data_IF_828547795307
#
_entry.id   IF_828547795307
#
_cell.length_a   1.000
_cell.length_b   1.000
_cell.length_c   1.000
_cell.angle_alpha   90.00
_cell.angle_beta   90.00
_cell.angle_gamma   90.00
#
_symmetry.space_group_name_H-M   'P 1'
#
loop_
_entity.id
_entity.type
_entity.pdbx_description
1 polymer ?
#
# COMPACT_ATOMS: atom_id res chain seq x y z
N UNK A 1 5.88 -17.71 8.36
CA UNK A 1 5.44 -16.95 6.58
C UNK A 1 7.38 -16.33 6.38
N UNK A 2 7.42 -16.00 5.33
CA UNK A 2 8.74 -14.99 4.78
C UNK A 2 7.91 -13.84 4.83
N UNK A 3 9.24 -12.69 4.80
CA UNK A 3 8.60 -11.13 4.79
C UNK A 3 7.94 -11.10 3.77
N UNK A 4 8.67 -11.18 2.58
CA UNK A 4 8.37 -10.94 1.74
C UNK A 4 7.10 -11.75 0.89
N UNK A 5 6.85 -12.70 1.31
CA UNK A 5 5.43 -13.59 1.26
C UNK A 5 4.20 -12.54 1.73
N UNK A 6 4.43 -12.25 3.15
CA UNK A 6 3.75 -11.51 3.79
C UNK A 6 3.36 -10.08 3.44
N UNK A 7 4.17 -9.20 2.83
CA UNK A 7 4.08 -8.05 1.87
C UNK A 7 3.34 -8.57 0.86
N UNK A 8 3.78 -9.74 -0.20
CA UNK A 8 3.43 -9.73 -1.66
C UNK A 8 2.07 -10.20 -1.22
N UNK A 9 1.33 -10.36 0.29
CA UNK A 9 0.05 -11.48 0.40
C UNK A 9 -1.00 -9.66 0.93
N UNK A 10 -0.46 -8.91 1.44
CA UNK A 10 -1.09 -7.30 1.77
C UNK A 10 -1.08 -6.80 0.54
N UNK A 11 -0.31 -6.55 -0.52
CA UNK A 11 -0.75 -6.34 -1.92
C UNK A 11 -2.06 -6.41 -2.52
N UNK A 12 -2.04 -8.01 -2.49
CA UNK A 12 -3.12 -8.79 -3.20
C UNK A 12 -4.73 -8.41 -2.32
N UNK A 13 -4.52 -8.25 -1.09
CA UNK A 13 -5.62 -7.88 -0.08
C UNK A 13 -5.94 -6.38 -0.43
N UNK A 14 -5.04 -5.92 -0.39
CA UNK A 14 -5.57 -4.15 -0.69
C UNK A 14 -5.79 -4.28 -2.16
N UNK A 15 -5.50 -5.11 -3.16
CA UNK A 15 -6.08 -4.77 -4.51
C UNK A 15 -7.61 -5.47 -4.80
N UNK A 16 -8.37 -6.61 -4.22
CA UNK A 16 -9.07 -7.05 -3.66
C UNK A 16 -10.02 -6.01 -2.74
N UNK A 17 -9.62 -5.28 -2.00
CA UNK A 17 -10.83 -4.46 -1.45
C UNK A 17 -10.87 -3.34 -2.17
N UNK A 18 -9.63 -3.15 -3.37
CA UNK A 18 -10.15 -1.76 -4.09
C UNK A 18 -11.12 -2.46 -5.06
N UNK A 19 -10.73 -3.15 -5.85
CA UNK A 19 -11.70 -4.01 -6.40
C UNK A 19 -13.32 -3.76 -6.42
N UNK A 20 -13.77 -4.31 -5.19
CA UNK A 20 -14.42 -4.30 -4.69
C UNK A 20 -14.97 -3.00 -4.23
N UNK A 21 -14.25 -1.94 -4.03
CA UNK A 21 -14.66 -0.36 -3.82
C UNK A 21 -15.13 0.62 -5.27
N UNK A 22 -14.40 -0.27 -5.89
CA UNK A 22 -14.46 0.35 -7.21
C UNK A 22 -15.78 0.12 -7.78
N UNK A 23 -16.39 -1.41 -7.73
CA UNK A 23 -17.74 -2.18 -8.00
C UNK A 23 -18.59 -1.73 -7.13
N UNK A 24 -18.80 -1.32 -6.17
CA UNK A 24 -20.20 -1.13 -5.17
C UNK A 24 -20.22 0.50 -5.84
N UNK A 25 -18.97 0.88 -6.00
CA UNK A 25 -19.47 2.96 -6.30
C UNK A 25 -19.70 2.72 -7.97
N UNK A 26 -19.20 1.90 -9.12
CA UNK A 26 -20.23 2.13 -10.12
C UNK A 26 -21.11 1.42 -10.22
N UNK A 27 -21.73 0.45 -9.12
CA UNK A 27 -23.10 0.02 -9.24
C UNK A 27 -24.20 1.78 -8.42
N UNK A 28 -23.24 2.52 -7.55
CA UNK A 28 -24.04 3.34 -6.69
C UNK A 28 -24.24 2.97 -5.51
N UNK A 29 -23.56 1.43 -5.02
CA UNK A 29 -24.05 1.10 -3.76
C UNK A 29 -23.07 1.88 -2.19
N UNK A 30 -23.71 3.27 -2.11
CA UNK A 30 -22.45 4.01 -1.21
C UNK A 30 -22.15 3.38 -0.26
N UNK A 31 -23.23 2.54 -0.06
CA UNK A 31 -22.80 1.98 1.85
C UNK A 31 -21.77 0.79 1.69
N UNK A 32 -21.34 0.13 0.40
CA UNK A 32 -21.20 -0.43 -0.03
C UNK A 32 -19.43 -0.11 0.02
N UNK A 33 -19.47 0.81 -1.25
CA UNK A 33 -18.67 1.67 -1.39
C UNK A 33 -17.66 2.49 0.04
N UNK A 34 -18.49 2.80 0.67
CA UNK A 34 -17.80 3.98 2.04
C UNK A 34 -16.70 2.57 2.71
N UNK A 35 -17.69 1.81 3.10
CA UNK A 35 -17.05 0.32 3.56
C UNK A 35 -15.59 -0.70 3.07
N UNK A 36 -16.04 -0.43 1.47
CA UNK A 36 -14.92 -0.92 0.73
C UNK A 36 -13.84 -0.15 0.87
N UNK A 37 -14.27 1.00 0.65
CA UNK A 37 -13.07 2.00 0.29
C UNK A 37 -12.35 2.30 1.64
N UNK A 38 -13.09 2.90 2.74
CA UNK A 38 -12.56 2.47 4.17
C UNK A 38 -11.65 1.20 4.57
N UNK A 39 -11.96 0.38 4.55
CA UNK A 39 -10.87 -1.25 4.68
C UNK A 39 -9.86 -0.97 3.28
N UNK A 40 -9.70 -0.63 2.53
CA UNK A 40 -8.95 -0.19 1.46
C UNK A 40 -7.80 0.28 1.74
N UNK A 41 -8.36 1.46 2.34
CA UNK A 41 -7.31 3.02 2.68
C UNK A 41 -6.56 2.42 4.01
N UNK A 42 -7.24 2.22 4.96
CA UNK A 42 -6.56 1.50 5.91
C UNK A 42 -6.03 0.45 5.81
N UNK A 43 -5.84 -0.66 5.36
CA UNK A 43 -4.82 -1.77 4.80
C UNK A 43 -3.30 -1.07 4.01
N UNK A 44 -4.52 0.39 3.07
CA UNK A 44 -3.01 0.60 2.28
C UNK A 44 -2.19 0.84 3.18
N UNK A 45 -2.84 1.97 4.33
CA UNK A 45 -2.00 3.13 5.01
C UNK A 45 -1.34 1.78 6.51
N UNK A 46 -1.77 0.79 6.71
CA UNK A 46 -1.41 -0.02 7.19
C UNK A 46 0.25 -0.24 7.06
N UNK A 47 -0.12 -1.21 5.46
CA UNK A 47 1.10 -1.16 4.58
C UNK A 47 2.47 -0.32 4.60
N UNK A 48 1.89 0.83 4.12
CA UNK A 48 2.62 1.92 3.98
C UNK A 48 3.52 2.34 5.81
N UNK A 49 2.81 2.13 6.55
CA UNK A 49 3.76 2.19 7.81
C UNK A 49 4.40 1.09 8.14
N UNK A 50 4.05 -0.30 8.14
CA UNK A 50 5.00 -0.98 8.11
C UNK A 50 6.67 -0.30 7.37
N UNK A 51 6.22 -0.15 6.15
CA UNK A 51 7.39 -0.06 5.24
C UNK A 51 8.18 1.34 5.70
N UNK A 52 7.46 2.51 6.15
CA UNK A 52 8.15 3.55 6.06
C UNK A 52 9.05 3.35 7.19
N UNK A 53 8.45 2.69 8.44
CA UNK A 53 8.55 2.80 9.92
C UNK A 53 9.87 1.29 10.01
N UNK A 54 9.42 0.63 9.56
CA UNK A 54 10.12 -0.60 10.12
C UNK A 54 11.03 -1.57 8.91
N UNK A 55 10.72 -1.56 7.58
CA UNK A 55 11.25 -2.31 6.58
C UNK A 55 12.34 -1.08 5.87
N UNK A 56 12.53 -0.25 5.43
CA UNK A 56 13.02 1.33 4.89
C UNK A 56 13.89 1.15 6.00
N UNK A 57 14.03 1.76 7.10
CA UNK A 57 14.95 1.97 8.14
C UNK A 57 15.85 0.65 8.15
N UNK A 58 15.64 -0.56 8.38
CA UNK A 58 16.43 -0.97 8.23
C UNK A 58 16.64 -1.91 6.58
N UNK A 59 16.81 -1.65 6.28
CA UNK A 59 17.35 -1.58 5.03
C UNK A 59 18.66 -0.66 4.73
N UNK A 60 17.91 0.79 4.76
CA UNK A 60 18.87 2.08 5.05
C UNK A 60 19.81 1.49 5.94
N UNK A 61 19.84 1.16 7.05
CA UNK A 61 20.91 0.79 7.81
C UNK A 61 21.40 -0.34 7.82
N UNK A 62 21.20 -1.24 7.35
CA UNK A 62 21.83 -2.66 6.71
C UNK A 62 22.81 -2.08 5.42
N UNK A 63 22.41 -1.18 4.83
CA UNK A 63 23.08 -0.43 3.22
C UNK A 63 23.90 0.77 3.10
N UNK A 64 23.54 1.41 3.75
CA UNK A 64 23.23 2.73 3.89
C UNK A 64 22.48 3.48 2.98
N UNK A 65 22.10 2.92 2.11
CA UNK A 65 21.39 3.90 0.69
C UNK A 65 20.08 4.63 1.24
N UNK A 66 20.42 6.33 1.68
CA UNK A 66 19.36 6.81 2.45
C UNK A 66 19.00 7.56 0.83
N UNK A 67 19.16 7.66 -0.25
CA UNK A 67 18.97 8.50 -1.34
C UNK A 67 18.58 7.59 -2.63
N UNK A 68 18.22 6.73 -2.19
CA UNK A 68 17.96 5.61 -3.30
C UNK A 68 16.45 5.28 -3.42
N UNK A 69 16.01 3.71 -3.06
CA UNK A 69 14.70 2.88 -3.91
C UNK A 69 13.82 3.62 -2.80
N UNK A 70 13.99 3.48 -1.04
CA UNK A 70 13.20 3.98 -0.29
C UNK A 70 12.72 5.38 -0.25
N UNK A 71 13.76 6.13 -1.15
CA UNK A 71 13.16 7.70 -1.29
C UNK A 71 11.87 7.72 -2.04
N UNK A 72 12.49 6.85 -3.11
CA UNK A 72 11.46 6.92 -4.19
C UNK A 72 9.71 6.14 -4.15
N UNK A 73 10.02 4.70 -2.85
CA UNK A 73 8.59 4.55 -2.24
C UNK A 73 8.01 5.63 -1.76
N UNK A 74 8.46 6.29 -0.52
CA UNK A 74 8.08 7.15 0.16
C UNK A 74 7.43 8.68 -0.71
N UNK A 75 7.79 8.97 -1.81
CA UNK A 75 7.44 9.70 -2.61
C UNK A 75 5.88 9.34 -3.49
N UNK A 76 6.35 8.36 -3.58
CA UNK A 76 5.24 7.61 -4.30
C UNK A 76 4.20 7.15 -3.50
N UNK A 77 3.79 6.88 -2.20
CA UNK A 77 3.12 6.66 -0.51
C UNK A 77 2.60 7.81 -0.60
N UNK A 78 3.38 8.86 -0.67
CA UNK A 78 2.65 10.38 -0.72
C UNK A 78 1.85 10.56 -1.50
N UNK A 79 2.15 9.72 -2.79
CA UNK A 79 1.50 10.50 -3.99
C UNK A 79 -0.14 9.88 -4.16
N UNK A 80 0.21 8.02 -3.73
CA UNK A 80 -0.85 7.55 -2.86
C UNK A 80 -1.95 8.02 -2.29
N UNK A 81 -1.58 8.54 -0.87
CA UNK A 81 -2.12 9.44 -0.08
C UNK A 81 -2.90 10.59 -0.68
N UNK A 82 -2.34 11.31 -1.38
CA UNK A 82 -2.82 12.26 -2.01
C UNK A 82 -4.33 11.83 -2.99
N UNK A 83 -4.10 10.85 -3.89
CA UNK A 83 -5.26 10.34 -4.68
C UNK A 83 -6.36 9.66 -2.90
N UNK A 84 -6.10 9.09 -2.73
CA UNK A 84 -6.98 8.39 -1.68
C UNK A 84 -7.58 9.31 -0.66
N UNK A 85 -7.07 10.79 -0.58
CA UNK A 85 -8.16 11.85 -0.11
C UNK A 85 -8.75 12.47 -1.31
N UNK A 86 -8.63 12.09 -2.62
CA UNK A 86 -9.46 12.50 -3.56
C UNK A 86 -10.71 11.85 -4.05
N UNK A 87 -10.58 10.72 -3.08
CA UNK A 87 -11.11 9.40 -3.78
C UNK A 87 -12.27 9.88 -2.29
N UNK A 88 -11.56 9.78 -1.42
CA UNK A 88 -12.57 10.15 -0.35
C UNK A 88 -13.45 11.45 -0.18
N UNK A 89 -13.23 12.26 -0.52
CA UNK A 89 -13.87 13.85 -1.34
C UNK A 89 -15.22 13.42 -2.26
N UNK A 90 -14.67 12.75 -3.09
CA UNK A 90 -15.54 12.12 -4.58
C UNK A 90 -16.56 10.85 -4.06
N UNK A 91 -15.85 10.39 -2.68
CA UNK A 91 -17.19 9.48 -2.36
C UNK A 91 -18.20 9.77 -1.20
N UNK A 92 -17.44 10.87 -0.51
CA UNK A 92 -18.74 11.67 0.11
C UNK A 92 -19.59 12.34 -0.57
N UNK A 93 -19.19 13.01 -1.49
CA UNK A 93 -20.12 14.12 -2.74
C UNK A 93 -21.02 12.72 -3.64
N UNK A 94 -20.35 11.45 -3.33
CA UNK A 94 -21.69 10.36 -4.68
C UNK A 94 -21.13 11.03 -5.96
N UNK A 95 -20.05 11.01 -6.34
CA UNK A 95 -19.70 11.43 -7.79
C UNK A 95 -18.75 10.42 -8.39
N UNK A 96 -19.93 9.41 -9.00
CA UNK A 96 -18.64 7.72 -9.10
C UNK A 96 -18.21 8.00 -10.37
N UNK A 97 -18.59 9.00 -11.78
CA UNK A 97 -17.19 9.63 -12.88
C UNK A 97 -15.87 10.00 -11.78
N UNK A 98 -15.72 10.46 -10.61
CA UNK A 98 -14.97 11.72 -10.45
C UNK A 98 -14.12 10.42 -9.52
N UNK A 99 -14.77 9.92 -8.45
CA UNK A 99 -14.37 8.61 -7.64
C UNK A 99 -13.23 7.71 -8.28
N UNK A 100 -13.86 7.01 -9.70
CA UNK A 100 -13.40 6.07 -10.90
C UNK A 100 -12.04 6.79 -11.50
N UNK A 101 -12.57 7.21 -11.52
CA UNK A 101 -11.52 8.57 -12.12
C UNK A 101 -9.94 8.95 -11.66
N UNK A 102 -10.10 9.11 -10.00
CA UNK A 102 -9.50 9.07 -9.72
C UNK A 102 -8.30 7.70 -9.04
N UNK A 103 -9.04 6.40 -8.86
CA UNK A 103 -9.38 5.42 -9.11
C UNK A 103 -8.59 4.54 -10.19
N UNK A 104 -8.70 5.16 -11.12
CA UNK A 104 -7.85 4.01 -12.78
C UNK A 104 -6.52 5.05 -12.69
N UNK A 105 -6.26 6.48 -11.62
CA UNK A 105 -5.02 6.81 -11.64
C UNK A 105 -4.15 6.17 -10.83
N UNK A 106 -4.95 5.76 -9.30
CA UNK A 106 -4.62 4.99 -8.32
C UNK A 106 -3.93 3.56 -8.42
N UNK A 107 -4.84 2.89 -9.44
CA UNK A 107 -4.22 1.57 -9.92
C UNK A 107 -3.06 1.65 -10.53
N UNK A 108 -2.91 2.44 -11.74
CA UNK A 108 -2.01 2.54 -12.57
C UNK A 108 -0.76 2.95 -11.50
N UNK A 109 -0.60 3.96 -10.97
CA UNK A 109 0.76 4.09 -9.67
C UNK A 109 0.98 3.08 -8.66
N UNK A 110 -0.07 2.50 -8.10
CA UNK A 110 0.09 0.74 -7.25
C UNK A 110 0.41 -0.21 -8.18
N UNK A 111 0.88 -0.30 -9.86
CA UNK A 111 0.58 -0.97 -9.78
C UNK A 111 2.08 -0.74 -10.54
N UNK A 112 2.62 0.14 -11.07
CA UNK A 112 4.04 0.66 -10.92
C UNK A 112 4.98 -0.05 -9.59
N UNK A 113 4.26 0.57 -8.48
CA UNK A 113 4.90 0.96 -7.59
C UNK A 113 5.12 -0.64 -7.26
N UNK A 114 3.73 -1.38 -6.59
CA UNK A 114 4.44 -2.73 -6.51
C UNK A 114 5.36 -3.25 -6.87
N UNK A 115 5.50 -3.40 -8.67
CA UNK A 115 6.46 -4.00 -9.71
C UNK A 115 7.90 -3.81 -8.96
N UNK A 116 8.42 -2.31 -8.98
CA UNK A 116 9.88 -2.09 -8.16
C UNK A 116 9.84 -2.70 -6.78
N UNK A 117 8.93 -2.76 -5.85
CA UNK A 117 8.85 -3.16 -4.38
C UNK A 117 9.64 -4.47 -4.73
N UNK A 118 8.67 -5.67 -5.42
CA UNK A 118 8.15 -6.88 -6.01
C UNK A 118 10.00 -7.65 -6.56
N UNK A 119 9.86 -6.43 -7.74
CA UNK A 119 11.16 -6.86 -8.17
C UNK A 119 12.63 -6.41 -8.28
N UNK A 120 12.62 -5.47 -6.75
CA UNK A 120 13.78 -4.24 -6.81
C UNK A 120 13.92 -4.33 -4.91
N UNK A 121 13.27 -3.68 -4.79
CA UNK A 121 13.24 -3.91 -3.11
C UNK A 121 13.18 -4.72 -2.22
N UNK A 122 12.43 -5.72 -2.43
CA UNK A 122 12.27 -6.75 -1.52
C UNK A 122 13.30 -8.03 -1.94
N UNK A 123 13.82 -8.38 -3.32
CA UNK A 123 14.86 -8.86 -3.21
C UNK A 123 16.14 -8.18 -2.81
N UNK A 124 16.52 -6.47 -2.92
CA UNK A 124 17.02 -6.22 -2.04
C UNK A 124 17.23 -6.01 -0.86
N UNK A 125 16.05 -6.23 -0.01
CA UNK A 125 15.74 -6.30 1.82
C UNK A 125 16.45 -7.81 1.81
N UNK A 126 16.17 -8.91 1.22
CA UNK A 126 16.21 -9.82 1.40
C UNK A 126 18.13 -10.50 1.71
N UNK A 127 18.57 -9.68 0.69
CA UNK A 127 19.59 -10.00 0.77
C UNK A 127 20.51 -9.22 1.71
N UNK A 128 20.32 -8.30 2.29
CA UNK A 128 21.26 -7.07 3.14
C UNK A 128 20.51 -7.37 4.69
N UNK A 129 19.55 -7.40 4.88
CA UNK A 129 18.96 -7.52 5.76
C UNK A 129 18.86 -8.33 7.01
N UNK A 130 19.60 -8.69 7.67
CA UNK A 130 19.55 -9.38 8.34
C UNK A 130 18.47 -10.14 9.50
N UNK A 131 17.82 -10.97 9.38
CA UNK A 131 16.47 -11.47 10.53
C UNK A 131 15.38 -10.89 9.99
N UNK A 132 14.78 -10.46 7.98
CA UNK A 132 14.14 -9.88 7.69
C UNK A 132 12.91 -10.10 7.72
N UNK A 133 12.45 -11.74 8.05
CA UNK A 133 11.80 -12.81 8.47
C UNK A 133 10.90 -11.97 9.64
N UNK A 134 11.89 -12.13 10.82
CA UNK A 134 11.88 -11.91 12.21
C UNK A 134 11.35 -10.27 12.52
N UNK A 135 11.66 -9.41 11.57
CA UNK A 135 11.81 -8.66 11.84
C UNK A 135 10.03 -8.02 11.56
N UNK A 136 9.67 -8.37 9.86
CA UNK A 136 8.46 -8.05 9.67
C UNK A 136 7.18 -9.06 10.54
N UNK A 137 7.92 -10.32 10.95
CA UNK A 137 6.41 -11.19 11.85
C UNK A 137 6.55 -10.26 12.82
N UNK A 138 7.48 -9.37 13.70
CA UNK A 138 7.49 -9.25 14.91
C UNK A 138 6.48 -7.88 14.88
N UNK A 139 6.78 -7.16 14.01
CA UNK A 139 6.09 -5.75 13.43
C UNK A 139 4.54 -6.07 12.71
N UNK A 140 4.21 -7.07 12.23
CA UNK A 140 2.67 -7.84 12.47
C UNK A 140 1.70 -7.61 13.64
N UNK A 141 2.77 -8.62 14.30
CA UNK A 141 2.10 -9.14 16.00
C UNK A 141 1.91 -8.27 16.82
N UNK A 142 2.59 -7.25 16.68
CA UNK A 142 2.30 -5.91 17.57
C UNK A 142 1.35 -5.10 17.11
N UNK A 143 0.77 -5.39 15.42
CA UNK A 143 0.51 -4.17 14.77
C UNK A 143 -1.35 -4.83 14.55
N UNK A 144 -1.71 -6.28 15.32
CA UNK A 144 -2.90 -6.53 15.19
C UNK A 144 -3.75 -6.41 16.06
N UNK A 145 -3.98 -5.01 15.83
CA UNK A 145 -5.90 -4.72 16.98
C UNK A 145 -6.92 -3.99 15.68
#
# INVERSE_FOLDING_TARGET
MTAQHTLLQQHRECDELFALAETTARQQDWEGAESAFAAFRDDMERHFVLEEECLFPAFEQATGMRHGPTMVMRNEHAQMRELLHDMSRALDARTADVYLGHGGTLLILMQQHNMKEENILYPMCQQHVTGLDALISDWEARHEH
#
